data_IF_574757744815
#
_entry.id   IF_574757744815
#
_cell.length_a   1.000
_cell.length_b   1.000
_cell.length_c   1.000
_cell.angle_alpha   90.00
_cell.angle_beta   90.00
_cell.angle_gamma   90.00
#
_symmetry.space_group_name_H-M   'P 1'
#
loop_
_entity.id
_entity.type
_entity.pdbx_description
1 polymer ?
#
# COMPACT_ATOMS: atom_id res chain seq x y z
N UNK A 1 7.02 -7.73 6.25
CA UNK A 1 7.89 -8.96 5.58
C UNK A 1 7.00 -9.94 4.37
N UNK A 2 6.06 -10.09 4.11
CA UNK A 2 5.71 -10.10 2.44
C UNK A 2 5.22 -9.54 1.89
N UNK A 3 4.54 -8.16 2.39
CA UNK A 3 3.88 -7.12 1.97
C UNK A 3 5.24 -6.18 1.04
N UNK A 4 6.66 -5.86 2.27
CA UNK A 4 7.33 -5.35 1.76
C UNK A 4 8.58 -6.07 0.50
N UNK A 5 7.95 -7.22 0.42
CA UNK A 5 8.62 -7.92 -0.80
C UNK A 5 7.90 -7.46 -1.72
N UNK A 6 6.84 -7.57 -2.17
CA UNK A 6 5.62 -6.95 -3.04
C UNK A 6 6.42 -5.31 -3.43
N UNK A 7 6.14 -4.50 -2.40
CA UNK A 7 6.58 -3.37 -2.64
C UNK A 7 7.99 -2.99 -2.94
N UNK A 8 8.94 -4.19 -2.86
CA UNK A 8 10.43 -4.27 -3.48
C UNK A 8 10.51 -4.54 -4.84
N UNK A 9 9.49 -5.47 -5.43
CA UNK A 9 9.33 -5.78 -6.97
C UNK A 9 8.84 -4.89 -7.24
N UNK A 10 7.94 -4.18 -7.13
CA UNK A 10 7.56 -2.82 -7.44
C UNK A 10 9.08 -1.72 -7.89
N UNK A 11 9.41 -1.09 -6.77
CA UNK A 11 10.36 -0.79 -6.73
C UNK A 11 11.28 -0.89 -7.68
N UNK A 12 11.69 -2.24 -7.96
CA UNK A 12 13.04 -2.68 -8.62
C UNK A 12 12.72 -2.69 -9.76
N UNK A 13 11.00 -2.76 -10.49
CA UNK A 13 10.58 -2.94 -11.96
C UNK A 13 10.78 -1.73 -12.36
N UNK A 14 10.20 -0.49 -11.22
CA UNK A 14 10.21 0.90 -11.41
C UNK A 14 11.96 1.23 -12.02
N UNK A 15 13.01 1.44 -11.38
CA UNK A 15 13.78 1.68 -11.17
C UNK A 15 14.74 1.01 -12.66
N UNK A 16 14.31 -0.29 -13.25
CA UNK A 16 15.18 -0.94 -14.28
C UNK A 16 14.47 -0.57 -14.82
N UNK A 17 13.17 0.64 -15.37
CA UNK A 17 12.27 1.01 -16.16
C UNK A 17 12.67 2.43 -16.50
N UNK A 18 13.40 2.70 -15.80
CA UNK A 18 13.75 4.57 -15.69
C UNK A 18 15.52 4.57 -15.33
N UNK A 19 16.17 3.83 -15.81
CA UNK A 19 17.44 3.44 -15.46
C UNK A 19 18.10 4.53 -15.37
N UNK A 20 17.98 6.04 -16.28
CA UNK A 20 18.53 7.02 -15.94
C UNK A 20 17.83 8.36 -15.42
N UNK A 21 16.88 7.39 -14.31
CA UNK A 21 16.31 8.57 -13.24
C UNK A 21 17.19 8.26 -11.78
N UNK A 22 17.42 8.83 -10.66
CA UNK A 22 18.34 8.67 -9.69
C UNK A 22 16.95 8.81 -8.19
N UNK A 23 16.25 7.32 -8.68
CA UNK A 23 15.92 6.77 -7.43
C UNK A 23 16.18 6.53 -5.74
N UNK A 24 17.02 7.63 -5.56
CA UNK A 24 17.61 7.23 -4.03
C UNK A 24 16.94 6.83 -2.77
N UNK A 25 15.53 7.46 -3.19
CA UNK A 25 14.46 7.65 -2.19
C UNK A 25 13.75 6.69 -1.89
N UNK A 26 13.73 5.92 -3.05
CA UNK A 26 12.74 4.23 -2.96
C UNK A 26 13.72 3.68 -2.27
N UNK A 27 13.86 3.29 -0.77
CA UNK A 27 14.46 2.64 0.16
C UNK A 27 13.80 1.32 0.19
N UNK A 28 14.38 -0.07 0.14
CA UNK A 28 13.63 -0.68 1.54
C UNK A 28 13.48 -0.30 2.86
N UNK A 29 12.08 -1.24 3.53
CA UNK A 29 11.95 -0.62 4.91
C UNK A 29 13.17 -0.58 6.09
N UNK A 30 13.85 -1.32 6.19
CA UNK A 30 14.95 -1.59 6.91
C UNK A 30 15.66 -0.51 6.80
N UNK A 31 16.00 -0.20 5.55
CA UNK A 31 17.10 1.22 5.19
C UNK A 31 16.45 2.53 5.60
N UNK A 32 15.22 2.34 5.38
CA UNK A 32 14.26 3.86 5.70
C UNK A 32 14.30 3.94 7.05
N UNK A 33 13.67 3.13 8.01
CA UNK A 33 14.25 2.45 9.20
C UNK A 33 15.95 2.97 9.98
N UNK A 34 16.55 3.09 9.20
CA UNK A 34 18.09 3.36 9.96
C UNK A 34 18.30 4.50 9.56
N UNK A 35 17.69 5.18 8.30
CA UNK A 35 18.37 6.57 7.89
C UNK A 35 17.38 7.57 8.50
N UNK A 36 15.61 7.27 8.62
CA UNK A 36 15.10 8.31 9.63
C UNK A 36 14.80 8.20 11.11
N UNK A 37 15.27 6.65 11.67
CA UNK A 37 14.86 6.66 13.08
C UNK A 37 16.29 6.00 13.53
N UNK A 38 17.08 6.16 12.97
CA UNK A 38 18.65 5.60 13.54
C UNK A 38 18.46 4.02 13.93
N UNK A 39 17.46 3.20 13.32
CA UNK A 39 17.45 1.52 13.88
C UNK A 39 18.41 1.18 13.72
N UNK A 40 18.47 -0.33 14.44
CA UNK A 40 19.72 -0.63 14.53
C UNK A 40 18.88 -2.42 14.45
N UNK A 41 17.90 -2.34 14.04
CA UNK A 41 17.03 -3.72 14.05
C UNK A 41 17.89 -4.54 11.95
N UNK A 42 18.02 -5.86 12.71
CA UNK A 42 18.80 -6.45 11.64
C UNK A 42 17.43 -7.31 10.58
N UNK A 43 16.17 -6.91 10.88
CA UNK A 43 15.06 -7.23 10.02
C UNK A 43 14.24 -6.66 10.30
N UNK A 44 12.92 -6.72 9.78
CA UNK A 44 11.85 -6.18 9.58
C UNK A 44 10.43 -6.60 10.86
N UNK A 45 11.08 -8.19 11.20
CA UNK A 45 9.92 -8.16 12.44
C UNK A 45 10.26 -8.02 13.37
N UNK A 46 11.85 -7.76 13.71
CA UNK A 46 12.70 -7.00 14.69
C UNK A 46 12.11 -5.84 14.92
N UNK A 47 12.24 -5.49 13.81
CA UNK A 47 11.67 -3.92 14.02
C UNK A 47 10.23 -2.93 14.04
N UNK A 48 9.21 -4.01 13.77
CA UNK A 48 8.19 -3.91 14.12
C UNK A 48 7.77 -4.22 15.43
N UNK A 49 8.21 -5.23 16.15
CA UNK A 49 8.13 -5.35 17.88
C UNK A 49 9.00 -4.51 18.50
N UNK A 50 9.78 -4.03 17.76
CA UNK A 50 10.61 -2.96 18.92
C UNK A 50 11.01 -1.56 18.30
N UNK A 51 9.94 -1.35 17.44
CA UNK A 51 9.99 -0.07 17.32
C UNK A 51 8.87 0.96 18.26
N UNK A 52 9.79 2.20 18.90
CA UNK A 52 9.14 2.78 19.89
C UNK A 52 8.26 3.77 18.98
N UNK A 53 8.27 4.18 17.97
CA UNK A 53 7.49 4.92 16.85
C UNK A 53 6.08 3.86 16.60
N UNK A 54 6.21 2.71 16.25
CA UNK A 54 5.20 2.01 16.18
C UNK A 54 4.61 1.70 17.20
N UNK A 55 5.31 1.20 18.50
CA UNK A 55 4.29 0.80 19.57
C UNK A 55 3.27 2.18 20.28
N UNK A 56 3.54 3.42 19.46
CA UNK A 56 3.00 4.21 19.91
C UNK A 56 1.55 4.02 18.89
N UNK A 57 1.78 3.90 17.59
CA UNK A 57 0.67 3.87 16.63
C UNK A 57 -0.78 2.39 17.40
N UNK A 58 -1.65 2.65 18.07
CA UNK A 58 -2.58 2.04 18.40
C UNK A 58 -3.24 1.41 17.00
N UNK A 59 -3.78 -0.09 17.17
CA UNK A 59 -4.80 -0.39 16.56
C UNK A 59 -6.19 0.08 16.44
N UNK A 60 -6.65 0.86 15.56
CA UNK A 60 -7.85 1.61 15.54
C UNK A 60 -9.53 0.74 15.65
N UNK A 61 -9.67 0.52 16.77
CA UNK A 61 -11.50 -0.26 17.62
C UNK A 61 -11.98 0.70 17.93
N UNK A 62 -13.36 -0.02 17.51
CA UNK A 62 -15.05 0.59 17.76
C UNK A 62 -15.47 0.05 18.87
N UNK A 63 -16.37 0.05 19.51
CA UNK A 63 -17.15 -0.48 20.75
C UNK A 63 -18.56 -0.91 20.41
N UNK A 64 -18.19 -1.98 20.06
CA UNK A 64 -19.89 -3.22 19.29
C UNK A 64 -20.78 -2.83 20.43
N UNK A 65 -22.35 -3.18 20.02
CA UNK A 65 -22.80 -3.14 20.36
C UNK A 65 -23.36 -4.25 21.84
N UNK A 66 -22.38 -5.36 21.31
CA UNK A 66 -22.83 -6.06 22.59
C UNK A 66 -21.00 -6.07 23.61
N UNK A 67 -20.54 -4.78 23.08
CA UNK A 67 -20.01 -4.43 24.26
C UNK A 67 -18.59 -5.33 23.88
N UNK A 68 -18.36 -5.70 22.94
CA UNK A 68 -16.93 -6.09 22.24
C UNK A 68 -16.19 -5.07 22.11
N UNK A 69 -14.75 -5.73 21.02
CA UNK A 69 -14.54 -4.55 20.34
C UNK A 69 -14.03 -4.86 18.73
N UNK A 70 -14.64 -4.13 17.74
CA UNK A 70 -14.07 -4.60 16.56
C UNK A 70 -13.20 -3.58 15.97
N UNK A 71 -12.49 -4.13 15.02
CA UNK A 71 -11.73 -2.60 13.96
C UNK A 71 -12.82 -1.37 13.59
N UNK A 72 -12.36 -0.13 13.39
CA UNK A 72 -12.58 0.71 13.21
C UNK A 72 -12.08 0.72 11.60
N UNK A 73 -13.50 0.30 10.57
CA UNK A 73 -12.85 0.13 9.00
C UNK A 73 -13.29 2.03 8.86
N UNK A 74 -13.95 2.34 9.26
CA UNK A 74 -14.17 3.57 8.92
C UNK A 74 -12.63 4.97 9.47
N UNK A 75 -11.83 4.29 9.69
CA UNK A 75 -10.79 4.96 10.50
C UNK A 75 -9.81 5.19 9.06
N UNK A 76 -8.64 6.16 9.30
CA UNK A 76 -7.74 6.31 7.93
C UNK A 76 -7.21 5.13 7.13
N UNK A 77 -6.56 4.01 8.57
CA UNK A 77 -6.06 3.22 7.45
C UNK A 77 -6.73 2.45 6.85
N UNK A 78 -8.03 2.30 6.57
CA UNK A 78 -8.79 2.22 5.65
C UNK A 78 -9.25 3.05 4.50
N UNK A 79 -9.59 3.86 5.13
CA UNK A 79 -9.73 5.62 3.86
C UNK A 79 -9.35 5.65 3.61
N UNK A 80 -7.75 5.72 3.88
CA UNK A 80 -7.04 6.63 3.09
C UNK A 80 -5.52 5.20 2.80
N UNK A 81 -5.00 4.61 3.81
CA UNK A 81 -3.78 3.68 3.52
C UNK A 81 -4.63 2.79 2.19
N UNK A 82 -5.17 2.12 2.26
CA UNK A 82 -5.78 0.93 1.16
C UNK A 82 -6.06 2.34 0.08
N UNK A 83 -6.56 2.91 0.08
CA UNK A 83 -7.35 3.82 -2.00
C UNK A 83 -6.53 4.28 -1.80
N UNK A 84 -5.33 5.05 -1.13
CA UNK A 84 -4.71 6.20 -1.74
C UNK A 84 -3.17 5.31 -1.39
N UNK A 85 -2.93 4.65 -0.59
CA UNK A 85 -1.26 4.29 -0.76
C UNK A 85 -0.92 2.38 -0.93
N UNK A 86 -1.96 1.46 -1.05
CA UNK A 86 -1.71 0.28 -1.34
C UNK A 86 -2.12 -0.17 -2.62
N UNK A 87 -3.13 0.64 -2.38
CA UNK A 87 -4.09 0.42 -4.55
C UNK A 87 -3.08 1.07 -5.40
N UNK A 88 -2.29 2.32 -5.01
CA UNK A 88 -1.32 3.09 -6.19
C UNK A 88 -0.24 1.68 -5.87
N UNK A 89 0.04 1.54 -5.43
CA UNK A 89 1.59 0.32 -5.34
C UNK A 89 0.85 -0.90 -6.27
N UNK A 90 0.05 -1.10 -5.88
CA UNK A 90 -0.81 -2.07 -6.96
C UNK A 90 -1.01 -1.81 -8.37
N UNK A 91 -1.30 -0.48 -8.40
CA UNK A 91 -1.54 -0.16 -10.01
C UNK A 91 0.07 -0.01 -10.73
N UNK A 92 0.62 0.36 -10.16
CA UNK A 92 2.31 0.55 -10.24
C UNK A 92 2.38 -0.60 -10.73
N UNK A 93 2.53 -1.87 -9.99
CA UNK A 93 2.83 -3.24 -10.31
C UNK A 93 2.10 -3.48 -11.24
N UNK A 94 0.85 -3.73 -11.38
CA UNK A 94 -0.13 -3.63 -12.56
C UNK A 94 0.72 -3.55 -14.41
N UNK A 95 1.48 -1.93 -14.17
CA UNK A 95 1.72 -1.70 -15.24
C UNK A 95 2.76 -2.09 -15.87
N UNK A 96 4.04 -2.55 -14.94
CA UNK A 96 4.87 -3.27 -14.92
C UNK A 96 4.73 -4.98 -15.23
N UNK A 97 4.09 -5.68 -14.82
CA UNK A 97 3.74 -6.68 -15.07
C UNK A 97 4.14 -7.53 -14.01
N UNK A 98 4.06 -6.80 -12.91
CA UNK A 98 4.78 -7.73 -11.11
C UNK A 98 3.57 -7.86 -10.88
N UNK A 99 3.57 -8.95 -10.11
CA UNK A 99 2.68 -9.88 -9.69
C UNK A 99 2.75 -9.23 -7.69
N UNK A 100 1.63 -9.10 -7.59
CA UNK A 100 1.83 -8.51 -6.00
C UNK A 100 0.91 -9.07 -4.98
N UNK A 101 0.86 -10.58 -4.80
CA UNK A 101 0.23 -11.14 -4.46
C UNK A 101 -0.62 -10.97 -2.68
N UNK A 102 0.77 -10.60 -1.92
CA UNK A 102 0.68 -10.33 -0.92
C UNK A 102 -0.78 -8.46 -0.10
N UNK A 103 -0.49 -7.95 -1.79
CA UNK A 103 -0.87 -6.44 -1.69
C UNK A 103 -2.06 -7.28 -2.16
N UNK A 104 -2.65 -7.84 -3.29
CA UNK A 104 -3.88 -8.14 -3.49
C UNK A 104 -4.45 -8.58 -2.21
N UNK A 105 -4.04 -9.50 -1.68
CA UNK A 105 -4.56 -10.28 -0.14
C UNK A 105 -5.00 -9.00 0.75
N UNK A 106 -4.32 -7.96 1.02
CA UNK A 106 -4.44 -6.74 1.98
C UNK A 106 -5.69 -5.65 1.40
N UNK A 107 -5.68 -5.58 -0.08
CA UNK A 107 -6.86 -4.86 -0.70
C UNK A 107 -7.93 -5.96 -0.41
N UNK A 108 -8.17 -7.04 -0.69
CA UNK A 108 -9.26 -8.05 -0.82
C UNK A 108 -9.80 -8.03 0.55
N UNK A 109 -8.80 -8.51 1.32
CA UNK A 109 -9.14 -8.64 2.81
C UNK A 109 -9.74 -6.72 3.39
N UNK A 110 -9.55 -5.41 3.28
CA UNK A 110 -9.77 -4.23 3.47
C UNK A 110 -11.10 -4.43 2.71
N UNK A 111 -11.41 -4.64 1.54
CA UNK A 111 -12.30 -4.31 0.55
C UNK A 111 -13.41 -5.36 1.45
N UNK A 112 -13.26 -6.14 2.03
CA UNK A 112 -14.21 -7.32 2.20
C UNK A 112 -14.96 -6.61 3.52
N UNK A 113 -14.10 -6.12 4.65
CA UNK A 113 -14.88 -5.78 5.65
C UNK A 113 -15.54 -4.29 5.12
N UNK A 114 -15.49 -3.39 4.57
CA UNK A 114 -15.96 -2.32 4.00
C UNK A 114 -17.22 -2.38 2.59
N UNK A 115 -17.31 -3.94 1.89
CA UNK A 115 -18.01 -3.84 0.93
C UNK A 115 -17.38 -3.19 -0.16
N UNK A 116 -16.35 -3.22 -0.79
CA UNK A 116 -15.24 -2.30 -1.75
C UNK A 116 -14.72 -3.45 -2.47
N UNK A 117 -14.66 -3.61 -3.65
CA UNK A 117 -14.59 -3.86 -4.59
C UNK A 117 -13.37 -3.87 -5.66
N UNK A 118 -12.17 -3.44 -4.74
CA UNK A 118 -11.21 -2.95 -6.06
C UNK A 118 -10.62 -3.35 -7.36
N UNK A 119 -10.07 -5.11 -6.77
CA UNK A 119 -9.55 -5.70 -7.42
C UNK A 119 -11.18 -7.43 -7.94
N UNK A 120 -10.79 -7.24 -9.56
CA UNK A 120 -11.70 -8.85 -10.14
C UNK A 120 -10.87 -8.88 -11.20
N UNK A 121 -10.73 -10.47 -10.83
CA UNK A 121 -9.83 -11.34 -11.49
C UNK A 121 -8.51 -11.06 -11.64
N UNK A 122 -7.89 -10.40 -10.45
CA UNK A 122 -6.78 -10.33 -10.12
C UNK A 122 -6.03 -9.50 -10.44
N UNK A 123 -7.10 -8.45 -11.28
CA UNK A 123 -6.66 -6.93 -11.60
C UNK A 123 -7.52 -5.88 -11.09
N UNK A 124 -7.14 -4.76 -11.01
CA UNK A 124 -7.50 -3.21 -10.74
C UNK A 124 -8.63 -3.41 -11.43
N UNK A 125 -10.00 -2.97 -10.58
CA UNK A 125 -11.20 -3.22 -10.92
C UNK A 125 -11.47 -1.64 -11.70
N UNK A 126 -11.10 -0.63 -12.95
CA UNK A 126 -11.40 0.42 -13.19
C UNK A 126 -12.48 1.04 -13.09
N UNK A 127 -13.27 -0.25 -13.53
CA UNK A 127 -14.68 0.24 -13.45
C UNK A 127 -15.38 0.80 -12.22
N UNK A 128 -15.02 -0.33 -11.41
CA UNK A 128 -15.28 0.08 -9.71
C UNK A 128 -14.61 1.42 -9.48
N UNK A 129 -12.95 1.81 -9.33
CA UNK A 129 -12.69 2.74 -9.04
C UNK A 129 -12.50 4.02 -9.69
N UNK A 130 -13.22 4.14 -11.20
CA UNK A 130 -13.47 5.22 -11.60
C UNK A 130 -14.65 5.42 -10.98
N UNK A 131 -15.90 4.97 -10.34
CA UNK A 131 -17.18 5.14 -10.45
C UNK A 131 -16.74 6.46 -9.13
N UNK A 132 -16.32 6.90 -8.04
CA UNK A 132 -16.25 7.85 -7.20
C UNK A 132 -14.85 8.04 -7.00
N UNK A 133 -14.19 8.68 -7.75
CA UNK A 133 -12.74 9.26 -8.39
C UNK A 133 -12.47 9.87 -6.45
N UNK A 134 -13.06 10.48 -5.72
CA UNK A 134 -12.76 10.66 -4.44
C UNK A 134 -12.73 9.90 -3.56
N UNK A 135 -12.66 8.59 -3.57
CA UNK A 135 -12.71 7.03 -3.07
C UNK A 135 -11.33 6.37 -3.71
N UNK A 136 -10.69 6.78 -4.25
CA UNK A 136 -9.43 6.00 -4.76
C UNK A 136 -8.38 7.19 -5.34
N UNK A 137 -7.17 7.03 -4.82
CA UNK A 137 -5.88 7.54 -5.28
C UNK A 137 -5.02 6.95 -6.70
N UNK A 138 -5.51 5.87 -7.56
CA UNK A 138 -5.14 5.49 -8.20
C UNK A 138 -4.96 6.69 -9.63
N UNK A 139 -3.38 6.61 -10.29
CA UNK A 139 -3.52 7.48 -11.20
C UNK A 139 -4.84 7.63 -12.60
N UNK A 140 -5.01 6.59 -12.93
CA UNK A 140 -6.84 6.58 -13.97
C UNK A 140 -7.55 7.28 -13.53
N UNK A 141 -7.82 7.59 -12.18
CA UNK A 141 -8.73 8.24 -11.82
C UNK A 141 -8.38 9.57 -12.05
N UNK A 142 -7.37 10.04 -12.22
CA UNK A 142 -6.23 11.43 -12.45
C UNK A 142 -6.59 12.06 -13.82
N UNK A 143 -6.85 10.93 -15.08
CA UNK A 143 -6.16 10.99 -16.32
C UNK A 143 -5.05 10.59 -16.58
N UNK A 144 -4.94 9.85 -15.88
CA UNK A 144 -3.03 9.25 -16.17
C UNK A 144 -3.22 7.98 -16.02
N UNK A 145 -3.05 6.99 -17.31
CA UNK A 145 -3.64 6.15 -18.11
C UNK A 145 -1.78 5.19 -18.39
N UNK A 146 -0.49 5.85 -17.92
CA UNK A 146 0.41 5.14 -18.37
C UNK A 146 1.26 5.45 -17.25
N UNK A 147 2.04 4.67 -16.19
CA UNK A 147 3.02 5.46 -15.02
C UNK A 147 4.24 6.20 -15.70
N UNK A 148 4.53 6.12 -17.24
CA UNK A 148 5.63 7.01 -17.50
C UNK A 148 5.30 8.90 -17.35
N UNK A 149 3.59 8.63 -17.24
CA UNK A 149 3.18 10.45 -17.22
C UNK A 149 3.96 10.64 -16.19
N UNK A 150 3.70 9.94 -14.91
CA UNK A 150 4.27 10.39 -13.63
C UNK A 150 5.92 11.00 -13.92
N UNK A 151 6.38 10.71 -14.47
CA UNK A 151 7.57 10.79 -14.64
C UNK A 151 8.38 11.35 -15.56
N UNK A 152 7.49 11.53 -16.68
CA UNK A 152 8.26 12.94 -17.34
C UNK A 152 7.85 13.96 -17.07
#
# INVERSE_FOLDING_TARGET
>A
MLLDADYSKVRDAVRKAFPERDFKFMLDYLTLERVTHNSKHANIKNSFKNSEQLALIKTPTVKLEDGTYGLDTEGRFFTDDIPYGVLIARWVGQEFGVETPFIDEIIEWAGSLRGEAFLKDGKIDLEYCLKDIGKTGIPPAYGIRDVRQILD
#
